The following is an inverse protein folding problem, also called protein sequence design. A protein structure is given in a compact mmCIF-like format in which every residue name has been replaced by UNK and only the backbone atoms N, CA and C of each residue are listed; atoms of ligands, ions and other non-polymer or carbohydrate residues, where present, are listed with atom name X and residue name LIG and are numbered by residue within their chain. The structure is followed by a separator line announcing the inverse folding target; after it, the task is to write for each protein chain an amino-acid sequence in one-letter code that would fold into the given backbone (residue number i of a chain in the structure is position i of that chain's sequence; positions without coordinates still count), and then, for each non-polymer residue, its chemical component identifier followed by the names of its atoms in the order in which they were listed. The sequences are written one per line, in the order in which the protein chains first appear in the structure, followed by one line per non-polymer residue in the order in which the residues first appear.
data_IF_971684377691
#
_entry.id   IF_971684377691
#
_cell.length_a   1.000
_cell.length_b   1.000
_cell.length_c   1.000
_cell.angle_alpha   90.00
_cell.angle_beta   90.00
_cell.angle_gamma   90.00
#
_symmetry.space_group_name_H-M   'P 1'
#
loop_
_entity.id
_entity.type
_entity.pdbx_description
1 polymer ?
#
# COMPACT_ATOMS: atom_id res chain seq x y z
N UNK A 1 40.21 -36.17 46.60
CA UNK A 1 40.85 -35.84 44.82
C UNK A 1 39.39 -35.76 44.29
N UNK A 2 38.77 -34.55 44.31
CA UNK A 2 37.41 -34.95 43.16
C UNK A 2 37.36 -33.91 42.11
N UNK A 3 37.01 -34.54 41.13
CA UNK A 3 37.36 -34.17 39.93
C UNK A 3 36.11 -33.48 39.37
N UNK A 4 36.04 -32.61 39.28
CA UNK A 4 34.17 -31.15 38.71
C UNK A 4 34.69 -31.58 37.41
N UNK A 5 33.35 -32.05 36.99
CA UNK A 5 32.84 -32.00 35.36
C UNK A 5 32.17 -30.90 34.96
N UNK A 6 32.88 -30.12 34.82
CA UNK A 6 31.99 -28.88 33.71
C UNK A 6 31.34 -29.28 32.45
N UNK A 7 29.95 -29.13 32.60
CA UNK A 7 29.07 -29.68 31.07
C UNK A 7 28.97 -28.21 30.81
N UNK A 8 29.51 -27.83 29.19
CA UNK A 8 29.16 -27.35 28.57
C UNK A 8 28.59 -27.39 28.03
N UNK A 9 27.04 -26.53 28.34
CA UNK A 9 25.66 -26.01 27.71
C UNK A 9 26.02 -24.84 26.82
N UNK A 10 26.17 -25.21 25.78
CA UNK A 10 26.32 -24.11 24.81
C UNK A 10 25.21 -24.19 23.65
N UNK A 11 24.50 -23.14 23.39
CA UNK A 11 23.70 -22.62 22.18
C UNK A 11 22.93 -23.21 21.29
N UNK A 12 22.03 -23.99 21.66
CA UNK A 12 21.06 -23.88 20.47
C UNK A 12 19.88 -22.88 20.53
N UNK A 13 19.24 -22.09 21.53
CA UNK A 13 18.50 -20.97 21.71
C UNK A 13 18.47 -20.09 20.54
N UNK A 14 19.86 -19.89 19.97
CA UNK A 14 19.80 -18.29 18.84
C UNK A 14 19.53 -19.24 17.38
N UNK A 15 19.80 -20.12 17.42
CA UNK A 15 18.96 -20.71 15.81
C UNK A 15 17.53 -20.68 15.56
N UNK A 16 16.90 -21.36 16.90
CA UNK A 16 15.33 -21.82 16.54
C UNK A 16 14.70 -20.32 16.71
N UNK A 17 15.41 -19.30 17.43
CA UNK A 17 14.50 -17.93 17.69
C UNK A 17 14.35 -17.26 16.37
N UNK A 18 15.88 -17.32 15.13
CA UNK A 18 16.08 -16.92 13.88
C UNK A 18 15.01 -17.00 12.89
N UNK A 19 14.96 -18.43 13.54
CA UNK A 19 13.57 -18.89 12.18
C UNK A 19 12.52 -19.10 12.57
N UNK A 20 11.88 -18.79 13.65
CA UNK A 20 10.58 -18.28 14.13
C UNK A 20 10.30 -17.28 13.67
N UNK A 21 11.29 -16.32 13.71
CA UNK A 21 11.26 -15.24 13.53
C UNK A 21 10.97 -14.65 11.84
N UNK A 22 11.74 -15.34 10.90
CA UNK A 22 11.98 -15.62 9.50
C UNK A 22 10.21 -15.69 9.12
N UNK A 23 9.75 -17.07 9.52
CA UNK A 23 8.47 -17.58 9.35
C UNK A 23 7.76 -17.37 9.67
N UNK A 24 7.67 -15.87 10.82
CA UNK A 24 6.63 -15.07 11.36
C UNK A 24 6.86 -13.59 10.27
N UNK A 25 7.53 -13.26 9.76
CA UNK A 25 7.89 -12.37 8.87
C UNK A 25 7.29 -12.53 7.65
N UNK A 26 7.66 -14.09 6.97
CA UNK A 26 6.86 -14.30 5.54
C UNK A 26 5.40 -14.29 5.37
N UNK A 27 4.32 -14.53 6.82
CA UNK A 27 3.38 -14.64 6.97
C UNK A 27 2.75 -13.43 6.09
N UNK A 28 3.16 -12.40 6.12
CA UNK A 28 2.67 -10.62 5.51
C UNK A 28 2.39 -11.18 4.01
N UNK A 29 3.37 -12.33 3.39
CA UNK A 29 2.88 -12.38 1.75
C UNK A 29 1.50 -13.57 1.63
N UNK A 30 0.86 -14.12 2.68
CA UNK A 30 0.08 -14.81 2.75
C UNK A 30 -1.11 -14.29 1.86
N UNK A 31 -1.97 -15.07 0.77
CA UNK A 31 -2.70 -14.88 -0.35
C UNK A 31 -3.97 -14.11 0.57
N UNK A 32 -4.69 -14.92 1.61
CA UNK A 32 -5.61 -14.07 1.91
C UNK A 32 -5.69 -12.98 3.16
N UNK A 33 -4.30 -12.89 2.89
CA UNK A 33 -3.56 -11.20 4.11
C UNK A 33 -3.30 -10.45 2.58
N UNK A 34 -3.02 -10.39 1.96
CA UNK A 34 -2.99 -9.76 0.08
C UNK A 34 -4.32 -9.09 0.23
N UNK A 35 -4.02 -7.84 -0.44
CA UNK A 35 -4.79 -6.92 -0.76
C UNK A 35 -4.73 -6.63 -2.47
N UNK A 36 -5.77 -6.78 -2.76
CA UNK A 36 -5.77 -6.47 -4.40
C UNK A 36 -5.79 -5.17 -4.19
N UNK A 37 -4.72 -4.41 -5.52
CA UNK A 37 -4.83 -2.74 -5.56
C UNK A 37 -4.83 -2.84 -7.30
N UNK A 38 -5.41 -1.25 -7.76
CA UNK A 38 -4.97 -0.85 -8.94
C UNK A 38 -5.70 -2.15 -10.06
N UNK A 39 -7.11 -2.59 -9.67
CA UNK A 39 -7.97 -3.45 -10.12
C UNK A 39 -9.13 -3.04 -11.23
N UNK A 40 -9.65 -1.68 -10.70
CA UNK A 40 -10.72 -1.24 -11.09
C UNK A 40 -10.68 -0.66 -12.67
N UNK A 41 -9.92 0.48 -13.00
CA UNK A 41 -9.72 1.34 -14.20
C UNK A 41 -8.50 1.16 -14.76
N UNK A 42 -8.03 -0.41 -14.34
CA UNK A 42 -7.27 -1.30 -15.27
C UNK A 42 -7.45 -2.78 -15.79
N UNK A 43 -9.03 -3.12 -15.36
CA UNK A 43 -9.57 -3.92 -16.33
C UNK A 43 -10.18 -4.08 -17.26
N UNK A 44 -9.86 -4.39 -18.42
CA UNK A 44 -10.12 -4.69 -20.05
C UNK A 44 -11.40 -5.08 -20.11
N UNK A 45 -11.89 -6.18 -19.02
CA UNK A 45 -13.02 -6.95 -19.12
C UNK A 45 -14.25 -5.73 -18.53
N UNK A 46 -13.81 -4.36 -17.72
CA UNK A 46 -14.67 -3.45 -17.08
C UNK A 46 -15.65 -3.95 -16.11
N UNK A 47 -15.23 -5.34 -15.03
CA UNK A 47 -15.90 -6.05 -14.40
C UNK A 47 -16.64 -5.10 -13.42
N UNK A 48 -18.40 -5.58 -13.49
CA UNK A 48 -18.97 -4.50 -12.25
C UNK A 48 -18.47 -5.63 -10.77
N UNK A 49 -19.07 -4.56 -9.94
CA UNK A 49 -18.91 -4.73 -8.53
C UNK A 49 -18.80 -6.34 -8.02
N UNK A 50 -20.10 -6.59 -8.42
CA UNK A 50 -20.62 -8.18 -8.32
C UNK A 50 -19.27 -9.23 -8.64
N UNK A 51 -19.06 -9.14 -10.21
CA UNK A 51 -17.82 -9.96 -11.22
C UNK A 51 -16.67 -10.10 -10.59
N UNK A 52 -16.18 -8.76 -9.52
CA UNK A 52 -14.84 -8.30 -9.33
C UNK A 52 -14.99 -9.05 -7.96
N UNK A 53 -15.51 -9.33 -7.30
CA UNK A 53 -15.94 -9.52 -5.72
C UNK A 53 -15.90 -10.85 -6.01
N UNK A 54 -16.65 -11.15 -7.06
CA UNK A 54 -16.46 -12.75 -7.02
C UNK A 54 -14.79 -13.37 -7.73
N UNK A 55 -14.46 -12.65 -8.91
CA UNK A 55 -13.15 -12.81 -9.00
C UNK A 55 -11.95 -13.24 -8.04
N UNK A 56 -12.04 -11.94 -6.89
CA UNK A 56 -11.25 -11.61 -5.95
C UNK A 56 -11.32 -12.91 -4.86
N UNK A 57 -12.83 -13.51 -4.79
CA UNK A 57 -12.94 -14.72 -3.99
C UNK A 57 -12.11 -16.13 -4.36
N UNK A 58 -12.81 -16.25 -5.70
CA UNK A 58 -12.29 -17.58 -6.62
C UNK A 58 -10.48 -17.53 -6.38
N UNK A 59 -9.96 -15.93 -6.55
CA UNK A 59 -8.29 -15.80 -6.02
C UNK A 59 -7.82 -16.23 -4.64
N UNK A 60 -8.93 -16.19 -3.85
CA UNK A 60 -8.32 -16.24 -2.58
C UNK A 60 -8.20 -14.62 -1.95
N UNK A 61 -8.02 -13.81 -2.04
CA UNK A 61 -8.45 -12.47 -1.88
C UNK A 61 -9.28 -11.67 -1.19
N UNK A 62 -9.33 -11.78 -0.19
CA UNK A 62 -10.14 -11.06 0.97
C UNK A 62 -9.85 -9.76 1.60
N UNK A 63 -8.91 -8.76 1.15
CA UNK A 63 -8.69 -7.67 1.04
C UNK A 63 -8.37 -6.86 -0.30
N UNK A 64 -8.88 -5.42 -0.32
CA UNK A 64 -9.54 -4.60 -1.17
C UNK A 64 -8.87 -3.22 -1.40
N UNK A 65 -8.09 -2.25 -2.51
CA UNK A 65 -8.23 -1.26 -2.21
C UNK A 65 -8.96 -0.69 -3.45
N UNK A 66 -9.73 0.28 -3.08
CA UNK A 66 -10.05 0.50 -4.18
C UNK A 66 -9.72 2.04 -5.19
N UNK A 67 -9.53 1.70 -6.01
CA UNK A 67 -9.22 2.48 -7.19
C UNK A 67 -10.29 3.21 -8.43
N UNK A 68 -10.59 4.31 -8.81
CA UNK A 68 -11.63 5.05 -9.50
C UNK A 68 -10.99 6.00 -10.38
N UNK A 69 -11.66 5.93 -11.61
CA UNK A 69 -11.62 7.36 -12.44
C UNK A 69 -13.28 7.82 -12.00
N UNK A 70 -13.93 8.85 -13.07
CA UNK A 70 -15.41 9.34 -12.59
C UNK A 70 -16.56 8.76 -12.57
N UNK A 71 -15.81 7.90 -14.02
CA UNK A 71 -17.17 7.06 -14.44
C UNK A 71 -17.27 6.03 -13.05
N UNK A 72 -16.30 5.44 -12.51
CA UNK A 72 -16.70 4.50 -11.43
C UNK A 72 -17.30 4.99 -10.13
N UNK A 73 -17.21 6.61 -9.74
CA UNK A 73 -17.87 6.91 -8.66
C UNK A 73 -19.61 6.41 -8.23
N UNK A 74 -20.02 6.30 -9.68
CA UNK A 74 -21.56 5.95 -9.69
C UNK A 74 -22.21 4.86 -9.02
N UNK A 75 -21.19 4.04 -8.92
CA UNK A 75 -21.18 2.42 -8.64
C UNK A 75 -20.72 2.18 -7.26
N UNK A 76 -19.14 3.39 -6.81
CA UNK A 76 -19.08 3.06 -5.69
C UNK A 76 -19.59 2.85 -3.87
N UNK A 77 -20.71 2.85 -4.38
CA UNK A 77 -22.20 2.59 -3.46
C UNK A 77 -22.55 1.09 -3.70
N UNK A 78 -22.81 0.46 -4.96
CA UNK A 78 -22.79 -0.69 -4.97
C UNK A 78 -21.66 -1.69 -4.94
N UNK A 79 -20.30 -0.85 -4.87
CA UNK A 79 -18.88 -1.80 -4.98
C UNK A 79 -18.89 -2.68 -3.04
N UNK A 80 -19.23 -1.27 -2.12
CA UNK A 80 -18.89 -1.27 -0.50
C UNK A 80 -20.02 -2.24 -0.25
N UNK A 81 -21.14 -1.91 -0.82
CA UNK A 81 -22.33 -3.59 -0.35
C UNK A 81 -22.29 -4.80 -1.15
N UNK A 82 -21.35 -5.00 -1.89
CA UNK A 82 -20.99 -6.35 -2.78
C UNK A 82 -20.05 -6.70 -2.26
N UNK A 83 -19.10 -6.21 -1.88
CA UNK A 83 -17.72 -6.18 -0.96
C UNK A 83 -18.02 -6.98 0.61
N UNK A 84 -19.04 -6.01 0.91
CA UNK A 84 -19.61 -6.43 2.60
C UNK A 84 -20.13 -7.87 2.08
N UNK A 85 -21.01 -7.93 1.42
CA UNK A 85 -21.96 -9.41 0.83
C UNK A 85 -21.22 -10.63 1.00
N UNK A 86 -19.85 -10.43 0.39
CA UNK A 86 -19.02 -11.37 -0.33
C UNK A 86 -17.59 -11.67 0.54
N UNK A 87 -17.49 -10.81 1.83
CA UNK A 87 -16.80 -11.06 3.29
C UNK A 87 -15.52 -10.65 2.69
N UNK A 88 -15.35 -9.63 2.30
CA UNK A 88 -14.21 -8.50 1.47
C UNK A 88 -14.06 -7.58 2.23
N UNK A 89 -13.16 -7.21 2.83
CA UNK A 89 -12.74 -6.08 3.24
C UNK A 89 -12.18 -4.65 2.21
N UNK A 90 -13.08 -3.95 2.48
CA UNK A 90 -12.23 -2.58 1.52
C UNK A 90 -11.39 -1.69 2.57
N UNK A 91 -10.19 -2.37 2.65
CA UNK A 91 -9.01 -1.91 3.81
C UNK A 91 -8.81 -0.17 2.97
N UNK A 92 -8.51 0.11 1.55
CA UNK A 92 -8.71 1.30 1.60
C UNK A 92 -9.24 1.86 0.35
N UNK A 93 -9.08 3.25 -0.24
CA UNK A 93 -9.73 3.68 -1.19
C UNK A 93 -8.42 5.03 -1.36
N UNK A 94 -8.37 5.18 -2.77
CA UNK A 94 -7.78 6.00 -3.59
C UNK A 94 -8.22 7.29 -3.58
N UNK A 95 -7.48 8.45 -3.45
CA UNK A 95 -8.14 9.67 -3.30
C UNK A 95 -7.00 10.63 -3.85
N UNK A 96 -7.24 10.85 -5.20
CA UNK A 96 -6.38 12.07 -6.13
C UNK A 96 -7.16 13.22 -5.60
N UNK A 97 -5.85 14.18 -5.07
CA UNK A 97 -6.80 15.25 -5.37
C UNK A 97 -5.62 16.35 -5.97
N UNK A 98 -6.22 17.33 -6.22
CA UNK A 98 -5.67 18.49 -7.19
C UNK A 98 -6.01 19.68 -6.37
N UNK A 99 -5.20 19.91 -5.71
CA UNK A 99 -5.82 20.91 -4.33
C UNK A 99 -5.22 22.63 -5.08
N UNK A 100 -6.39 23.33 -5.55
CA UNK A 100 -6.53 25.02 -5.12
C UNK A 100 -6.14 25.16 -3.50
N UNK A 101 -5.36 26.34 -3.38
CA UNK A 101 -4.83 26.15 -1.70
C UNK A 101 -6.01 26.91 -0.85
N UNK A 102 -7.22 27.36 -1.03
CA UNK A 102 -8.02 27.69 -0.91
C UNK A 102 -9.27 26.23 -0.47
N UNK A 103 -9.50 25.45 -0.57
CA UNK A 103 -9.66 23.92 -1.06
C UNK A 103 -9.03 22.92 -1.14
N UNK A 104 -8.82 21.73 -0.03
CA UNK A 104 -8.38 20.76 -0.46
C UNK A 104 -8.76 19.98 -0.87
N UNK A 105 -10.10 19.94 -1.04
CA UNK A 105 -10.87 18.81 -1.06
C UNK A 105 -11.36 18.61 -2.91
N UNK A 106 -11.37 18.47 -4.28
CA UNK A 106 -12.06 18.47 -5.47
C UNK A 106 -13.53 17.86 -5.00
N UNK A 107 -14.42 17.55 -6.32
CA UNK A 107 -15.70 16.86 -6.17
C UNK A 107 -15.64 15.87 -5.96
N UNK A 108 -15.05 15.40 -6.95
CA UNK A 108 -14.77 13.96 -6.29
C UNK A 108 -14.10 12.77 -5.48
N UNK A 109 -13.10 13.81 -4.93
CA UNK A 109 -13.01 13.64 -3.37
C UNK A 109 -14.21 13.74 -2.33
N UNK A 110 -14.48 14.64 -2.86
CA UNK A 110 -16.12 15.05 -1.81
C UNK A 110 -17.26 13.86 -2.02
N UNK A 111 -17.84 13.53 -2.78
CA UNK A 111 -18.34 12.85 -3.63
C UNK A 111 -17.92 11.19 -2.90
N UNK A 112 -16.60 10.75 -2.97
CA UNK A 112 -16.22 9.59 -2.10
C UNK A 112 -16.07 9.58 -0.45
N UNK A 113 -16.20 10.82 0.24
CA UNK A 113 -15.55 10.64 1.39
C UNK A 113 -17.43 10.44 1.66
N UNK A 114 -18.49 11.71 0.79
CA UNK A 114 -19.94 11.58 1.21
C UNK A 114 -20.42 10.01 1.25
N UNK A 115 -20.22 8.96 0.28
CA UNK A 115 -20.67 8.02 0.02
C UNK A 115 -19.96 7.18 1.32
N UNK A 116 -18.52 7.46 1.90
CA UNK A 116 -18.09 7.18 2.68
C UNK A 116 -18.94 6.68 3.84
N UNK A 117 -19.44 8.26 4.27
CA UNK A 117 -20.02 8.61 5.33
C UNK A 117 -21.46 8.13 5.44
N UNK A 118 -21.97 7.76 4.48
CA UNK A 118 -23.58 7.59 4.52
C UNK A 118 -23.67 6.02 4.75
N UNK A 119 -22.73 5.27 3.92
CA UNK A 119 -22.46 4.10 3.96
C UNK A 119 -22.03 3.41 5.79
N UNK A 120 -21.19 4.04 6.33
CA UNK A 120 -20.36 3.85 7.53
C UNK A 120 -19.39 3.25 7.12
N UNK A 121 -19.07 3.02 6.13
CA UNK A 121 -18.01 1.71 5.69
C UNK A 121 -16.89 3.08 6.68
N UNK A 122 -15.72 2.06 7.07
CA UNK A 122 -14.62 2.49 7.87
C UNK A 122 -13.44 1.68 6.86
N UNK A 123 -12.32 2.99 6.64
CA UNK A 123 -11.61 2.55 5.70
C UNK A 123 -10.56 3.10 5.74
N UNK A 124 -9.37 3.23 5.00
CA UNK A 124 -8.04 4.10 4.66
C UNK A 124 -8.25 5.18 4.17
N UNK A 125 -7.62 5.91 3.42
CA UNK A 125 -8.07 6.97 2.66
C UNK A 125 -6.58 7.39 2.03
N UNK A 126 -6.25 6.61 1.31
CA UNK A 126 -4.83 7.19 0.34
C UNK A 126 -4.71 8.04 -0.68
N UNK A 127 -3.65 9.40 0.37
CA UNK A 127 -3.89 10.15 -0.82
C UNK A 127 -2.52 10.52 -1.37
N UNK A 128 -3.15 10.99 -3.01
CA UNK A 128 -2.24 11.52 -3.71
C UNK A 128 -2.24 13.03 -4.31
N UNK A 129 -1.36 13.39 -4.44
CA UNK A 129 -1.05 14.83 -5.09
C UNK A 129 -0.16 14.84 -6.26
N UNK A 130 -0.91 15.83 -7.24
CA UNK A 130 -0.09 16.04 -8.52
C UNK A 130 1.34 16.71 -8.44
N UNK A 131 2.08 16.44 -9.19
CA UNK A 131 3.55 16.86 -8.89
C UNK A 131 3.37 18.67 -9.34
N UNK A 132 2.49 18.93 -10.09
CA UNK A 132 2.22 20.17 -10.46
C UNK A 132 1.71 21.19 -9.07
N UNK A 133 0.95 20.89 -8.21
CA UNK A 133 0.98 21.45 -6.63
C UNK A 133 1.98 21.79 -6.73
N UNK A 134 3.40 21.67 -6.80
CA UNK A 134 3.90 21.74 -5.64
C UNK A 134 5.57 22.24 -6.64
N UNK A 135 4.71 23.15 -7.94
CA UNK A 135 5.89 23.93 -9.16
C UNK A 135 6.22 25.48 -8.27
N UNK A 136 7.14 25.51 -8.69
CA UNK A 136 7.75 26.51 -7.82
C UNK A 136 7.80 27.25 -6.69
N UNK A 137 7.59 26.09 -5.70
CA UNK A 137 7.56 26.20 -4.53
C UNK A 137 8.89 25.43 -4.11
N UNK A 138 9.52 26.57 -2.99
CA UNK A 138 10.62 25.93 -2.57
C UNK A 138 10.59 24.85 -1.57
N UNK A 139 11.39 23.53 -0.93
CA UNK A 139 11.44 22.76 0.26
C UNK A 139 10.45 23.60 0.97
N UNK A 140 10.53 24.11 1.81
CA UNK A 140 9.74 24.70 3.19
C UNK A 140 8.48 24.88 2.56
N UNK A 141 7.93 25.70 1.82
CA UNK A 141 6.79 26.11 1.14
C UNK A 141 6.15 24.66 0.53
N UNK A 142 6.81 24.14 -0.03
CA UNK A 142 6.28 23.06 0.05
C UNK A 142 5.55 22.10 1.11
N UNK A 143 6.73 21.72 2.01
CA UNK A 143 6.16 20.91 3.14
C UNK A 143 4.61 21.75 4.11
N UNK A 144 5.12 23.48 4.28
CA UNK A 144 3.97 24.36 4.53
C UNK A 144 2.77 23.54 3.78
N UNK A 145 2.60 24.08 2.55
CA UNK A 145 1.52 23.60 2.00
C UNK A 145 0.59 21.92 1.80
N UNK A 146 1.93 21.21 2.14
CA UNK A 146 1.44 19.39 2.54
C UNK A 146 0.42 19.63 3.67
N UNK A 147 1.14 20.12 4.37
CA UNK A 147 0.47 20.20 5.79
C UNK A 147 -0.78 20.34 6.05
N UNK A 148 -1.18 21.89 5.45
CA UNK A 148 -2.38 22.57 5.68
C UNK A 148 -3.17 21.58 4.71
N UNK A 149 -2.91 21.03 3.97
CA UNK A 149 -3.92 19.97 2.95
C UNK A 149 -4.30 18.78 3.57
N UNK A 150 -3.41 18.12 4.30
CA UNK A 150 -3.40 16.78 4.77
C UNK A 150 -4.43 17.28 5.86
N UNK A 151 -3.87 17.80 6.72
CA UNK A 151 -4.65 18.51 7.83
C UNK A 151 -5.98 18.80 7.30
N UNK A 152 -6.46 18.98 6.63
CA UNK A 152 -7.51 19.72 6.05
C UNK A 152 -8.36 18.17 6.02
N UNK A 153 -7.62 17.24 4.83
CA UNK A 153 -8.74 16.12 4.70
C UNK A 153 -8.17 15.05 5.63
N UNK A 154 -7.37 15.06 6.50
CA UNK A 154 -7.48 14.63 7.70
C UNK A 154 -8.58 14.55 8.50
N UNK A 155 -9.08 15.90 8.78
CA UNK A 155 -10.13 16.00 9.44
C UNK A 155 -11.66 15.66 8.89
N UNK A 156 -11.28 15.65 7.81
CA UNK A 156 -13.00 15.38 6.56
C UNK A 156 -12.89 13.73 6.78
N UNK A 157 -11.64 12.81 7.00
CA UNK A 157 -11.48 11.96 6.97
C UNK A 157 -12.12 10.88 8.55
N UNK A 158 -11.69 12.02 9.38
CA UNK A 158 -11.88 11.37 10.67
C UNK A 158 -13.10 11.91 11.31
N UNK A 159 -14.13 12.68 10.49
CA UNK A 159 -15.75 12.68 10.98
C UNK A 159 -15.97 11.59 10.69
N UNK A 160 -15.79 11.11 9.67
CA UNK A 160 -16.90 9.99 8.73
C UNK A 160 -16.40 8.80 9.40
N UNK A 161 -14.98 8.56 10.56
CA UNK A 161 -14.07 7.70 11.28
C UNK A 161 -14.03 6.71 10.04
N UNK A 162 -12.98 7.07 9.14
CA UNK A 162 -12.00 6.88 8.56
C UNK A 162 -10.35 7.41 8.60
N UNK A 163 -9.30 6.77 8.39
CA UNK A 163 -7.86 7.29 8.37
C UNK A 163 -7.28 7.84 7.37
N UNK A 164 -6.30 8.22 7.68
CA UNK A 164 -5.17 9.00 5.80
C UNK A 164 -3.85 8.02 6.05
N UNK A 165 -4.23 7.92 4.48
CA UNK A 165 -2.25 7.94 4.30
C UNK A 165 -1.84 8.41 3.09
N UNK A 166 -0.36 8.73 3.42
CA UNK A 166 0.62 9.26 2.44
C UNK A 166 0.74 8.54 1.21
N UNK A 167 0.30 8.68 -0.18
CA UNK A 167 0.56 8.03 -1.13
C UNK A 167 1.92 8.12 -1.65
N UNK A 168 2.80 8.11 -2.18
CA UNK A 168 4.26 7.61 -2.57
C UNK A 168 3.92 8.29 -4.02
N UNK A 169 2.79 9.20 -4.64
CA UNK A 169 2.77 9.18 -5.96
C UNK A 169 3.84 10.20 -6.46
N UNK A 170 4.49 10.14 -7.23
CA UNK A 170 5.58 11.44 -7.78
C UNK A 170 5.75 12.66 -7.01
N UNK A 171 6.82 12.72 -7.81
CA UNK A 171 7.23 14.85 -7.17
C UNK A 171 7.92 14.86 -5.91
N UNK A 172 7.83 16.05 -5.44
CA UNK A 172 8.34 16.14 -4.21
C UNK A 172 7.15 15.70 -3.60
N UNK A 173 6.29 15.80 -3.58
CA UNK A 173 5.03 14.92 -2.04
C UNK A 173 5.41 13.10 -1.75
N UNK A 174 5.60 12.76 -3.23
CA UNK A 174 6.06 10.98 -3.39
C UNK A 174 7.14 10.68 -2.85
N UNK A 175 8.62 11.46 -2.45
CA UNK A 175 9.66 11.14 -1.96
C UNK A 175 9.41 10.44 -0.40
N UNK A 176 10.03 9.87 0.09
CA UNK A 176 9.58 9.05 1.03
C UNK A 176 10.36 9.61 2.55
N UNK A 177 10.99 10.38 2.57
CA UNK A 177 11.53 11.50 3.55
C UNK A 177 10.50 12.45 3.73
N UNK A 178 10.00 12.73 2.22
CA UNK A 178 9.33 14.11 2.59
C UNK A 178 7.70 13.76 2.88
N UNK A 179 7.27 12.49 3.14
CA UNK A 179 6.17 11.80 3.65
C UNK A 179 6.10 11.23 5.17
N UNK A 180 7.78 10.89 5.75
CA UNK A 180 8.13 11.33 6.82
C UNK A 180 7.65 12.62 7.65
N UNK A 181 8.51 13.56 7.08
CA UNK A 181 8.05 14.79 7.55
C UNK A 181 6.69 15.31 7.53
N UNK A 182 5.96 15.09 6.22
CA UNK A 182 4.50 15.45 6.42
C UNK A 182 4.13 14.81 8.01
N UNK A 183 4.34 13.58 8.22
CA UNK A 183 3.38 12.86 9.20
C UNK A 183 3.96 13.09 10.47
N UNK A 184 5.17 13.33 10.85
CA UNK A 184 5.88 13.82 11.73
C UNK A 184 5.12 15.45 12.17
N UNK A 185 5.06 16.45 11.25
CA UNK A 185 4.55 17.76 11.17
C UNK A 185 3.36 18.26 11.60
N UNK A 186 2.41 17.02 10.76
CA UNK A 186 0.95 17.00 11.62
C UNK A 186 0.79 16.37 12.63
N UNK A 187 1.47 14.93 13.31
CA UNK A 187 1.82 14.56 14.30
C UNK A 187 0.31 14.27 15.20
N UNK A 188 -0.26 13.02 14.06
CA UNK A 188 -1.86 12.84 13.93
C UNK A 188 -1.11 10.77 14.24
N UNK A 189 -2.16 10.35 15.06
CA UNK A 189 -1.97 8.73 15.05
C UNK A 189 -2.37 8.25 13.98
N UNK A 190 -3.77 8.80 13.77
CA UNK A 190 -3.99 8.36 12.43
C UNK A 190 -4.11 8.92 10.72
N UNK A 191 -2.54 9.65 10.83
CA UNK A 191 -2.10 9.66 9.85
C UNK A 191 -0.99 8.67 9.54
N UNK A 192 -1.04 7.82 8.16
CA UNK A 192 -0.02 6.73 7.96
C UNK A 192 0.45 6.98 6.97
N UNK A 193 1.34 6.31 6.20
CA UNK A 193 2.33 6.30 4.71
C UNK A 193 1.62 5.01 4.11
N UNK A 194 1.92 5.02 2.78
CA UNK A 194 1.84 4.03 2.00
C UNK A 194 2.86 3.64 0.94
N UNK A 195 3.31 2.78 0.77
CA UNK A 195 4.78 2.97 -0.44
C UNK A 195 4.54 1.71 -1.83
N UNK A 196 4.67 2.12 -2.58
CA UNK A 196 4.64 1.70 -3.75
C UNK A 196 5.98 1.57 -4.65
N UNK A 197 5.95 0.26 -5.05
CA UNK A 197 6.98 0.30 -5.35
C UNK A 197 8.04 0.45 -6.67
N UNK A 198 6.31 0.59 -7.98
CA UNK A 198 6.68 1.24 -8.74
C UNK A 198 6.60 2.72 -9.14
N UNK A 199 6.32 3.36 -7.78
CA UNK A 199 6.10 4.86 -7.39
C UNK A 199 7.83 5.15 -7.11
N UNK A 200 8.74 4.13 -6.24
CA UNK A 200 9.33 4.11 -5.85
C UNK A 200 10.93 4.03 -6.24
N UNK A 201 10.47 3.25 -8.09
CA UNK A 201 11.00 2.95 -8.60
C UNK A 201 12.72 3.41 -9.16
N UNK A 202 12.46 4.03 -8.84
CA UNK A 202 13.91 5.57 -8.96
C UNK A 202 15.00 5.29 -7.86
N UNK A 203 14.43 4.88 -6.58
CA UNK A 203 15.07 4.72 -5.24
C UNK A 203 15.28 3.09 -5.01
N UNK A 204 14.91 2.62 -5.56
CA UNK A 204 14.95 0.71 -5.38
C UNK A 204 16.23 0.39 -4.71
N UNK A 205 17.36 0.84 -5.04
CA UNK A 205 18.74 0.26 -4.76
C UNK A 205 18.75 0.90 -3.12
N UNK A 206 18.05 2.40 -2.71
CA UNK A 206 17.80 2.70 -1.78
C UNK A 206 16.85 2.51 -0.69
N UNK A 207 15.92 1.56 -1.14
CA UNK A 207 14.87 0.83 -0.26
C UNK A 207 14.74 0.09 1.34
N UNK A 208 15.82 -0.20 1.46
CA UNK A 208 16.01 -0.85 2.45
C UNK A 208 16.35 0.90 3.82
N UNK A 209 17.06 1.44 3.24
CA UNK A 209 17.09 2.57 4.08
C UNK A 209 15.75 3.70 4.06
N UNK A 210 14.98 3.82 2.97
CA UNK A 210 13.78 4.13 3.10
C UNK A 210 12.66 3.61 3.74
N UNK A 211 12.69 2.12 3.40
CA UNK A 211 11.99 1.59 4.32
C UNK A 211 12.03 1.69 6.23
N UNK A 212 13.48 1.75 6.09
CA UNK A 212 13.56 2.01 7.97
C UNK A 212 13.24 3.12 8.37
N UNK A 213 13.06 4.44 7.42
CA UNK A 213 12.69 5.58 7.79
C UNK A 213 11.37 5.54 7.91
N UNK A 214 10.70 5.32 7.11
CA UNK A 214 9.07 4.98 7.20
C UNK A 214 8.20 3.98 7.87
N UNK A 215 9.55 3.15 8.13
CA UNK A 215 8.07 1.96 9.32
C UNK A 215 7.55 2.32 10.14
N UNK A 216 7.92 3.31 11.33
CA UNK A 216 6.96 3.58 12.62
C UNK A 216 5.86 3.99 11.64
N UNK A 217 5.22 4.37 10.39
CA UNK A 217 3.97 5.25 10.30
C UNK A 217 3.51 4.20 8.86
N UNK A 218 4.30 3.14 8.47
CA UNK A 218 4.00 2.45 7.08
C UNK A 218 3.06 1.57 7.65
N UNK A 219 1.69 1.99 6.85
CA UNK A 219 0.52 1.15 6.88
C UNK A 219 0.01 -0.02 5.79
N UNK A 220 0.59 0.18 4.73
CA UNK A 220 0.42 -0.60 3.30
C UNK A 220 1.81 -0.22 2.63
N UNK A 221 2.68 -1.42 1.91
CA UNK A 221 3.45 -1.52 0.74
C UNK A 221 3.15 -2.23 0.15
N UNK A 222 2.41 -1.74 -1.07
CA UNK A 222 1.93 -2.47 -2.46
C UNK A 222 3.57 -2.51 -3.81
N UNK A 223 3.44 -3.83 -3.74
CA UNK A 223 4.34 -4.98 -4.62
C UNK A 223 4.39 -5.37 -6.28
N UNK A 224 5.01 -4.87 -6.59
CA UNK A 224 4.90 -5.01 -8.05
C UNK A 224 6.32 -6.08 -8.61
N UNK A 225 6.63 -6.41 -9.91
CA UNK A 225 7.73 -6.82 -10.51
C UNK A 225 8.54 -5.52 -11.19
N UNK A 226 9.41 -4.96 -11.39
CA UNK A 226 10.21 -4.21 -11.60
C UNK A 226 11.92 -4.15 -11.89
N UNK A 227 12.34 -3.57 -13.21
CA UNK A 227 13.77 -3.49 -13.44
C UNK A 227 14.52 -2.42 -13.41
N UNK A 228 16.01 -2.62 -12.81
CA UNK A 228 16.45 -1.18 -12.75
C UNK A 228 16.35 0.40 -13.57
N UNK A 229 17.00 -0.15 -14.64
CA UNK A 229 16.83 -0.05 -15.89
C UNK A 229 15.61 -0.11 -17.04
N UNK A 230 14.70 -0.40 -16.55
CA UNK A 230 13.65 -0.99 -17.18
C UNK A 230 12.58 -0.58 -17.04
N UNK A 231 11.30 -1.62 -17.49
CA UNK A 231 10.00 -1.53 -16.53
C UNK A 231 9.58 -1.32 -15.63
N UNK A 232 8.87 -0.11 -15.00
CA UNK A 232 8.80 -0.13 -13.51
C UNK A 232 7.57 -1.23 -13.10
N UNK A 233 6.78 -1.61 -13.75
CA UNK A 233 5.64 -2.14 -13.08
C UNK A 233 5.77 -3.72 -14.54
N UNK A 234 6.37 -5.19 -13.58
CA UNK A 234 6.46 -6.58 -13.75
C UNK A 234 5.68 -7.41 -13.37
N UNK A 235 5.70 -8.33 -13.59
CA UNK A 235 4.51 -9.53 -13.05
C UNK A 235 5.22 -9.74 -11.66
N UNK A 236 5.40 -10.24 -10.74
CA UNK A 236 6.49 -10.59 -9.30
C UNK A 236 7.26 -11.75 -9.55
N UNK A 237 8.40 -11.35 -9.62
CA UNK A 237 9.26 -12.39 -10.12
C UNK A 237 10.06 -12.33 -11.36
N UNK A 238 9.70 -11.51 -12.13
CA UNK A 238 10.19 -11.34 -13.38
C UNK A 238 11.24 -10.07 -13.43
N UNK A 239 11.42 -9.67 -12.59
CA UNK A 239 12.33 -8.23 -12.42
C UNK A 239 13.78 -8.53 -11.53
N UNK A 240 14.52 -7.64 -11.05
CA UNK A 240 15.75 -7.63 -10.95
C UNK A 240 15.84 -7.46 -9.12
N UNK A 241 14.79 -6.76 -8.55
CA UNK A 241 15.16 -6.33 -6.81
C UNK A 241 13.75 -7.16 -5.90
N UNK A 242 12.73 -7.21 -6.38
CA UNK A 242 11.76 -8.08 -5.50
C UNK A 242 12.36 -8.78 -4.77
N UNK A 243 13.20 -9.70 -4.91
CA UNK A 243 13.70 -10.84 -3.86
C UNK A 243 14.27 -9.69 -2.54
N UNK A 244 14.99 -9.62 -2.61
CA UNK A 244 15.76 -8.29 -1.79
C UNK A 244 15.35 -7.20 -1.36
N UNK A 245 14.08 -6.60 -2.19
CA UNK A 245 13.03 -5.77 -1.17
C UNK A 245 12.36 -6.61 -0.07
N UNK A 246 11.26 -8.06 -0.51
CA UNK A 246 10.57 -8.75 -0.14
C UNK A 246 11.35 -8.90 1.26
N UNK A 247 12.71 -9.54 1.28
CA UNK A 247 13.45 -9.95 2.41
C UNK A 247 13.73 -9.32 2.92
N UNK A 248 13.94 -7.90 2.55
CA UNK A 248 14.36 -6.38 3.52
C UNK A 248 12.91 -6.26 4.34
N UNK A 249 12.05 -6.16 4.04
CA UNK A 249 10.47 -6.30 4.58
C UNK A 249 10.57 -7.31 5.31
N UNK A 250 10.59 -8.43 5.40
CA UNK A 250 10.74 -9.85 5.90
C UNK A 250 11.75 -9.19 7.61
N UNK A 251 13.29 -9.13 7.25
CA UNK A 251 13.66 -8.33 8.01
C UNK A 251 13.24 -6.99 8.85
N UNK A 252 12.78 -5.94 8.43
CA UNK A 252 12.07 -5.36 9.54
C UNK A 252 11.41 -5.35 10.43
N UNK A 253 11.15 -6.07 10.12
CA UNK A 253 9.57 -7.07 11.14
C UNK A 253 8.17 -6.06 11.12
N UNK A 254 7.92 -5.43 9.97
CA UNK A 254 7.16 -4.89 8.93
C UNK A 254 5.55 -6.30 9.34
N UNK A 255 4.72 -5.69 9.13
CA UNK A 255 3.27 -6.53 9.62
C UNK A 255 2.16 -6.07 9.32
N UNK A 256 2.16 -5.13 8.41
CA UNK A 256 1.29 -4.09 7.71
C UNK A 256 0.41 -4.73 6.61
N UNK A 257 -0.22 -4.22 5.99
CA UNK A 257 -0.97 -4.67 4.42
C UNK A 257 -0.07 -4.80 3.34
N UNK A 258 0.15 -5.84 2.96
CA UNK A 258 0.59 -6.07 1.34
C UNK A 258 -0.14 -5.76 0.43
N UNK A 259 0.11 -4.68 -0.34
CA UNK A 259 -1.05 -4.43 -2.08
C UNK A 259 -0.17 -5.13 -2.74
N UNK A 260 -1.03 -6.26 -3.66
CA UNK A 260 -0.63 -7.12 -4.90
C UNK A 260 -1.59 -5.85 -5.78
N UNK A 261 -0.13 -5.62 -7.20
CA UNK A 261 -0.67 -4.44 -7.84
C UNK A 261 -0.74 -5.22 -9.31
N UNK A 262 -2.35 -4.83 -9.91
CA UNK A 262 -2.43 -5.13 -11.49
C UNK A 262 -2.87 -4.42 -12.06
N UNK A 263 -2.08 -3.25 -12.00
CA UNK A 263 -1.71 -2.19 -13.00
C UNK A 263 -1.42 -2.30 -14.19
N UNK A 264 -2.43 -2.98 -15.23
CA UNK A 264 -1.54 -3.35 -16.44
C UNK A 264 -2.45 -3.07 -17.74
N UNK A 265 -2.12 -1.61 -18.46
CA UNK A 265 -2.93 -1.59 -19.50
C UNK A 265 -3.81 -2.25 -20.38
N UNK A 266 -4.78 -2.54 -20.61
CA UNK A 266 -5.66 -2.72 -21.78
C UNK A 266 -5.42 -4.78 -21.47
N UNK A 267 -5.03 -5.36 -20.10
CA UNK A 267 -5.54 -6.73 -19.91
C UNK A 267 -6.78 -6.90 -18.99
N UNK A 268 -7.31 -8.04 -19.38
CA UNK A 268 -8.33 -8.65 -17.96
C UNK A 268 -7.07 -8.63 -16.82
N UNK A 269 -7.88 -8.09 -16.25
CA UNK A 269 -6.95 -8.28 -14.64
C UNK A 269 -7.09 -9.67 -13.67
N UNK A 270 -7.74 -10.34 -14.64
CA UNK A 270 -7.79 -11.89 -13.63
C UNK A 270 -6.33 -12.54 -13.59
N UNK A 271 -6.28 -12.60 -15.12
CA UNK A 271 -4.75 -13.55 -15.21
C UNK A 271 -3.81 -12.62 -14.85
N UNK A 272 -3.57 -11.16 -14.87
CA UNK A 272 -2.84 -10.19 -14.31
C UNK A 272 -2.39 -10.53 -12.95
N UNK A 273 -3.38 -10.77 -11.84
CA UNK A 273 -3.66 -11.22 -10.42
C UNK A 273 -2.71 -12.61 -10.82
N UNK A 274 -3.28 -13.55 -11.21
CA UNK A 274 -3.28 -15.14 -10.97
C UNK A 274 -1.30 -14.99 -11.30
N UNK A 275 -1.06 -14.62 -12.70
CA UNK A 275 0.61 -14.73 -13.12
C UNK A 275 1.38 -14.15 -11.46
N UNK A 276 0.93 -13.17 -10.99
CA UNK A 276 1.33 -11.89 -9.53
C UNK A 276 1.19 -12.79 -8.44
N UNK A 277 0.17 -13.56 -8.16
CA UNK A 277 0.21 -14.25 -7.07
C UNK A 277 1.00 -15.45 -7.14
N UNK A 278 1.54 -16.36 -8.37
CA UNK A 278 2.06 -17.18 -8.50
C UNK A 278 3.57 -16.73 -8.54
N UNK A 279 4.32 -15.65 -8.84
CA UNK A 279 5.54 -14.99 -9.34
C UNK A 279 5.78 -15.04 -7.52
N UNK A 280 4.83 -14.15 -6.16
CA UNK A 280 4.85 -14.26 -5.29
C UNK A 280 5.35 -15.18 -4.74
N UNK A 281 4.43 -16.71 -4.34
CA UNK A 281 4.50 -17.94 -4.26
C UNK A 281 6.30 -18.41 -4.62
N UNK A 282 6.45 -18.38 -5.45
CA UNK A 282 7.82 -18.45 -6.33
C UNK A 282 9.13 -17.66 -5.52
N UNK A 283 8.66 -16.49 -4.82
CA UNK A 283 10.01 -15.98 -3.94
C UNK A 283 9.34 -16.26 -2.97
N UNK A 284 8.36 -15.89 -2.35
CA UNK A 284 8.45 -16.59 -1.11
C UNK A 284 9.26 -18.24 -0.29
N UNK A 285 9.05 -18.89 -1.42
CA UNK A 285 10.01 -20.17 -1.44
C UNK A 285 11.56 -19.68 -0.86
N UNK A 286 12.05 -17.84 -1.33
CA UNK A 286 13.28 -18.36 -1.57
C UNK A 286 13.80 -17.17 0.07
N UNK A 287 12.73 -16.57 0.33
CA UNK A 287 12.88 -16.02 1.64
C UNK A 287 13.08 -16.91 2.83
#
# INVERSE_FOLDING_TARGET
MRRLLLMLISCSLGICACKNGNQAGIRVFDTDRLLAWCIVPFDAENRTPLERAEMLRELGLRHFAYDYRDEHIPSFREEIEVLKTHGIALDAVWLWVDPHWDEALNDAGRQILDILGETGAKTEIWLGLPERAFEGADDDQSLSRSVVVVKEILHECEKIGCTLALYNHGGWFGEPENLVRIVESVGSEKLRIVYNFHHGHHQAEGFRENLQKMLPYLSTININGMRIEGPKIMTLGEGDLELEMLRTIVESGYSGSIGILGHTEGQDIRPVLERNLKGLEELKKQL
#
